data_IF_904323559622
#
_entry.id   IF_904323559622
#
_cell.length_a   1.000
_cell.length_b   1.000
_cell.length_c   1.000
_cell.angle_alpha   90.00
_cell.angle_beta   90.00
_cell.angle_gamma   90.00
#
_symmetry.space_group_name_H-M   'P 1'
#
loop_
_entity.id
_entity.type
_entity.pdbx_description
1 polymer ?
#
# COMPACT_ATOMS: atom_id res chain seq x y z
N UNK A 1 31.62 -15.00 -0.11
CA UNK A 1 31.25 -16.04 -1.24
C UNK A 1 30.36 -15.40 -2.37
N UNK A 2 30.07 -15.74 -3.30
CA UNK A 2 29.89 -14.90 -4.34
C UNK A 2 28.69 -15.39 -4.41
N UNK A 3 27.64 -14.36 -5.34
CA UNK A 3 26.04 -14.61 -5.96
C UNK A 3 26.11 -15.99 -7.32
N UNK A 4 27.31 -16.71 -7.33
CA UNK A 4 26.91 -17.72 -8.27
C UNK A 4 25.83 -18.79 -7.79
N UNK A 5 26.04 -19.53 -6.45
CA UNK A 5 25.14 -20.72 -6.00
C UNK A 5 24.00 -20.24 -5.80
N UNK A 6 23.30 -19.01 -5.43
CA UNK A 6 21.76 -18.64 -5.80
C UNK A 6 21.74 -18.87 -7.42
N UNK A 7 22.52 -18.41 -8.14
CA UNK A 7 22.38 -18.50 -9.22
C UNK A 7 22.15 -20.19 -10.39
N UNK A 8 23.16 -20.73 -9.47
CA UNK A 8 23.27 -22.25 -10.09
C UNK A 8 21.95 -23.22 -9.22
N UNK A 9 21.29 -22.75 -8.35
CA UNK A 9 20.17 -23.46 -8.05
C UNK A 9 19.45 -23.00 -8.59
N UNK A 10 18.62 -21.89 -9.05
CA UNK A 10 17.80 -20.94 -9.84
C UNK A 10 18.31 -21.56 -11.80
N UNK A 11 19.41 -22.27 -11.76
CA UNK A 11 19.81 -22.97 -13.36
C UNK A 11 19.91 -24.28 -13.62
N UNK A 12 19.23 -24.67 -12.62
CA UNK A 12 19.34 -26.47 -12.34
C UNK A 12 17.61 -26.89 -12.09
N UNK A 13 17.02 -26.11 -11.54
CA UNK A 13 15.47 -26.82 -10.96
C UNK A 13 13.81 -25.91 -11.71
N UNK A 14 14.77 -25.44 -12.66
CA UNK A 14 13.63 -24.83 -13.47
C UNK A 14 13.84 -24.97 -15.17
N UNK A 15 13.02 -25.77 -15.65
CA UNK A 15 13.49 -26.16 -17.50
C UNK A 15 12.98 -25.00 -18.40
N UNK A 16 13.38 -23.78 -18.50
CA UNK A 16 13.30 -22.40 -18.93
C UNK A 16 13.94 -22.70 -20.44
N UNK A 17 13.46 -23.27 -21.30
CA UNK A 17 14.30 -23.23 -22.62
C UNK A 17 13.67 -22.40 -23.60
N UNK A 18 14.53 -20.55 -23.12
CA UNK A 18 14.45 -19.99 -24.23
C UNK A 18 14.09 -18.58 -24.29
N UNK A 19 14.55 -18.33 -22.55
CA UNK A 19 14.70 -16.75 -22.44
C UNK A 19 16.37 -16.65 -22.14
N UNK A 20 17.34 -15.77 -23.12
CA UNK A 20 18.14 -14.92 -22.95
C UNK A 20 19.60 -15.14 -22.46
N UNK A 21 20.19 -15.10 -23.97
CA UNK A 21 21.67 -14.14 -23.11
C UNK A 21 21.35 -12.90 -23.46
N UNK A 22 21.84 -12.23 -22.63
CA UNK A 22 22.21 -10.78 -23.07
C UNK A 22 22.77 -9.94 -21.62
N UNK A 23 24.20 -9.72 -21.93
CA UNK A 23 24.85 -8.85 -20.56
C UNK A 23 24.06 -7.36 -20.37
N UNK A 24 24.05 -7.01 -19.10
CA UNK A 24 22.96 -6.19 -18.64
C UNK A 24 24.28 -4.64 -19.03
N UNK A 25 23.69 -3.48 -19.35
CA UNK A 25 24.31 -2.03 -19.15
C UNK A 25 23.25 -1.89 -20.50
N UNK A 26 22.21 -0.91 -19.95
CA UNK A 26 21.43 0.08 -20.28
C UNK A 26 20.10 0.56 -20.33
N UNK A 27 19.66 1.19 -19.72
CA UNK A 27 18.37 1.18 -18.53
C UNK A 27 17.21 2.00 -19.77
N UNK A 28 16.09 1.48 -19.48
CA UNK A 28 14.37 1.16 -19.82
C UNK A 28 14.29 0.67 -20.86
N UNK A 29 15.15 0.46 -21.86
CA UNK A 29 14.72 -0.23 -23.18
C UNK A 29 14.55 -1.31 -22.80
N UNK A 30 15.26 -1.99 -22.10
CA UNK A 30 15.36 -3.19 -21.12
C UNK A 30 13.55 -3.87 -20.65
N UNK A 31 13.34 -3.06 -20.17
CA UNK A 31 11.56 -2.63 -19.75
C UNK A 31 10.94 -2.72 -20.64
N UNK A 32 10.87 -1.57 -21.45
CA UNK A 32 10.35 -1.87 -22.60
C UNK A 32 10.75 -2.87 -23.95
N UNK A 33 11.56 -3.34 -23.78
CA UNK A 33 11.88 -5.17 -24.75
C UNK A 33 11.22 -6.00 -23.89
N UNK A 34 10.81 -6.01 -22.55
CA UNK A 34 10.26 -7.06 -21.54
C UNK A 34 8.87 -6.92 -21.86
N UNK A 35 8.17 -5.56 -22.04
CA UNK A 35 6.88 -5.56 -22.27
C UNK A 35 6.69 -5.83 -23.49
N UNK A 36 7.64 -5.41 -24.99
CA UNK A 36 7.46 -6.03 -26.36
C UNK A 36 7.79 -7.55 -26.51
N UNK A 37 8.74 -8.28 -25.59
CA UNK A 37 9.29 -9.38 -25.46
C UNK A 37 7.81 -10.27 -24.83
N UNK A 38 7.26 -10.00 -24.13
CA UNK A 38 5.98 -10.41 -23.75
C UNK A 38 4.35 -10.43 -24.64
N UNK A 39 4.76 -10.28 -25.94
CA UNK A 39 3.38 -10.21 -27.45
C UNK A 39 2.66 -9.86 -27.09
N UNK A 40 2.67 -8.36 -25.89
CA UNK A 40 1.55 -7.40 -25.99
C UNK A 40 1.16 -6.56 -27.09
N UNK A 41 0.61 -6.86 -27.98
CA UNK A 41 0.94 -5.66 -29.14
C UNK A 41 0.60 -3.89 -28.95
N UNK A 42 0.23 -4.15 -27.70
CA UNK A 42 0.36 -2.98 -26.97
C UNK A 42 1.50 -2.52 -26.51
N UNK A 43 2.43 -2.85 -26.41
CA UNK A 43 4.07 -2.15 -25.87
C UNK A 43 4.35 -1.48 -26.27
N UNK A 44 4.16 -0.49 -27.65
CA UNK A 44 4.06 0.43 -27.97
C UNK A 44 3.66 1.72 -27.68
N UNK A 45 2.11 1.20 -26.87
CA UNK A 45 1.53 2.24 -26.16
C UNK A 45 1.73 2.24 -24.85
N UNK A 46 2.00 1.39 -24.03
CA UNK A 46 2.95 1.64 -23.00
C UNK A 46 4.43 1.99 -22.89
N UNK A 47 5.38 1.96 -24.20
CA UNK A 47 6.24 2.33 -24.19
C UNK A 47 5.85 3.88 -24.59
N UNK A 48 5.20 4.53 -25.35
CA UNK A 48 4.91 5.69 -25.44
C UNK A 48 4.55 6.65 -23.92
N UNK A 49 3.37 5.72 -23.46
CA UNK A 49 3.19 6.12 -22.15
C UNK A 49 4.43 6.71 -21.30
N UNK A 50 5.20 5.21 -21.22
CA UNK A 50 6.14 5.86 -19.99
C UNK A 50 7.36 6.83 -20.96
N UNK A 51 7.50 7.02 -22.12
CA UNK A 51 8.49 7.78 -22.54
C UNK A 51 7.41 9.47 -22.01
N UNK A 52 6.08 9.02 -22.52
CA UNK A 52 5.39 10.57 -22.00
C UNK A 52 5.58 11.22 -20.42
N UNK A 53 5.76 9.90 -19.94
CA UNK A 53 5.57 10.07 -18.36
C UNK A 53 7.06 9.89 -17.53
N UNK A 54 8.26 9.72 -18.20
CA UNK A 54 9.52 9.68 -17.74
C UNK A 54 9.59 11.24 -17.08
N UNK A 55 10.28 10.99 -15.45
CA UNK A 55 10.49 12.06 -14.85
C UNK A 55 12.18 12.55 -15.34
N UNK A 56 12.95 12.91 -16.53
CA UNK A 56 14.53 13.22 -16.15
C UNK A 56 14.43 14.73 -15.30
N UNK A 57 14.43 13.90 -14.21
CA UNK A 57 15.04 15.15 -13.24
C UNK A 57 14.72 16.85 -13.42
N UNK A 58 13.89 17.45 -14.27
CA UNK A 58 13.74 18.54 -14.84
C UNK A 58 11.91 18.12 -14.42
N UNK A 59 10.99 19.21 -13.78
CA UNK A 59 10.06 19.00 -13.63
C UNK A 59 9.06 19.00 -15.13
N UNK A 60 8.52 17.94 -15.53
CA UNK A 60 7.55 17.95 -16.52
C UNK A 60 6.19 18.26 -16.26
N UNK A 61 6.04 19.25 -14.85
CA UNK A 61 4.90 20.07 -14.58
C UNK A 61 5.19 20.89 -15.60
N UNK A 62 6.29 21.36 -16.35
CA UNK A 62 6.36 22.93 -17.09
C UNK A 62 6.29 22.20 -18.57
N UNK A 63 6.23 21.04 -19.07
CA UNK A 63 6.22 20.79 -20.98
C UNK A 63 4.41 20.35 -20.13
N UNK A 64 3.47 21.36 -21.49
CA UNK A 64 2.23 20.73 -21.42
C UNK A 64 1.68 19.38 -21.91
N UNK A 65 1.14 18.93 -21.46
CA UNK A 65 0.47 17.17 -22.02
C UNK A 65 -0.38 17.62 -23.22
N UNK A 66 0.39 17.63 -24.38
CA UNK A 66 -0.37 18.19 -25.60
C UNK A 66 -1.37 17.02 -26.08
N UNK A 67 -1.62 16.05 -25.15
CA UNK A 67 -2.87 15.09 -25.67
C UNK A 67 -3.18 14.26 -24.38
N UNK A 68 -4.12 14.18 -24.08
CA UNK A 68 -4.33 13.36 -23.15
C UNK A 68 -4.70 11.72 -24.22
N UNK A 69 -4.21 11.22 -23.75
CA UNK A 69 -4.91 9.76 -24.93
C UNK A 69 -6.12 9.33 -24.54
N UNK A 70 -6.74 9.06 -26.01
CA UNK A 70 -8.41 8.55 -25.48
C UNK A 70 -8.62 7.33 -24.84
N UNK A 71 -10.01 7.47 -24.29
CA UNK A 71 -10.38 5.75 -23.96
C UNK A 71 -9.97 4.31 -24.73
N UNK A 72 -10.18 4.46 -26.39
CA UNK A 72 -10.03 4.04 -27.18
C UNK A 72 -8.74 3.29 -27.34
N UNK A 73 -7.53 4.40 -26.83
CA UNK A 73 -5.84 3.87 -26.78
C UNK A 73 -5.06 3.26 -25.51
N UNK A 74 -6.76 2.49 -24.75
CA UNK A 74 -6.44 2.15 -23.98
C UNK A 74 -7.19 0.18 -23.87
N UNK A 75 -6.34 -0.69 -23.39
CA UNK A 75 -6.88 -1.88 -23.38
C UNK A 75 -8.49 -2.26 -22.39
N UNK A 76 -8.79 -2.96 -22.66
CA UNK A 76 -10.00 -3.63 -21.72
C UNK A 76 -9.30 -3.63 -20.05
N UNK A 77 -10.42 -3.01 -19.65
CA UNK A 77 -9.45 -2.76 -18.11
C UNK A 77 -9.13 -4.22 -17.66
N UNK A 78 -9.78 -5.66 -17.95
CA UNK A 78 -9.73 -6.73 -17.23
C UNK A 78 -8.23 -6.98 -17.96
N UNK A 79 -8.00 -6.84 -19.05
CA UNK A 79 -6.71 -6.66 -19.64
C UNK A 79 -5.33 -6.34 -19.38
N UNK A 80 -5.61 -5.22 -19.31
CA UNK A 80 -5.03 -4.17 -18.49
C UNK A 80 -4.18 -4.25 -17.07
N UNK A 81 -5.67 -4.95 -16.31
CA UNK A 81 -5.40 -5.57 -14.69
C UNK A 81 -4.22 -6.47 -14.78
N UNK A 82 -4.49 -7.36 -16.13
CA UNK A 82 -3.86 -9.01 -16.02
C UNK A 82 -2.37 -8.37 -16.61
N UNK A 83 -2.54 -7.54 -17.47
CA UNK A 83 -0.91 -7.25 -18.04
C UNK A 83 0.03 -6.49 -16.91
N UNK A 84 -0.37 -5.91 -16.23
CA UNK A 84 0.09 -5.03 -14.67
C UNK A 84 0.75 -5.50 -13.77
N UNK A 85 -0.51 -6.43 -13.32
CA UNK A 85 0.08 -7.87 -12.66
C UNK A 85 1.36 -8.82 -13.14
N UNK A 86 0.90 -9.15 -14.23
CA UNK A 86 2.43 -10.01 -14.85
C UNK A 86 3.27 -8.88 -14.42
N UNK A 87 3.62 -7.76 -14.92
CA UNK A 87 4.79 -6.69 -15.24
C UNK A 87 5.00 -6.58 -14.11
N UNK A 88 4.19 -6.35 -12.61
CA UNK A 88 4.53 -5.99 -11.28
C UNK A 88 5.46 -7.35 -10.82
N UNK A 89 5.11 -8.35 -11.30
CA UNK A 89 5.54 -9.84 -10.34
C UNK A 89 6.95 -9.89 -11.59
N UNK A 90 6.90 -9.45 -12.62
CA UNK A 90 8.63 -9.31 -12.78
C UNK A 90 9.84 -8.29 -12.16
N UNK A 91 8.71 -7.24 -11.93
CA UNK A 91 9.66 -6.47 -10.88
C UNK A 91 10.21 -7.09 -10.00
N UNK A 92 8.74 -6.94 -9.35
CA UNK A 92 9.40 -7.35 -8.07
C UNK A 92 10.75 -8.74 -7.72
N UNK A 93 10.49 -9.75 -8.80
CA UNK A 93 12.07 -10.25 -8.94
C UNK A 93 13.06 -9.63 -9.10
N UNK A 94 12.74 -8.73 -10.35
CA UNK A 94 14.42 -7.52 -10.16
C UNK A 94 14.45 -7.03 -9.21
N UNK A 95 13.98 -6.53 -7.69
CA UNK A 95 13.95 -5.94 -6.42
C UNK A 95 14.79 -6.91 -6.09
N UNK A 96 14.84 -8.09 -6.21
CA UNK A 96 16.21 -9.07 -5.36
C UNK A 96 17.34 -8.99 -5.89
N UNK A 97 17.40 -7.98 -6.78
CA UNK A 97 19.24 -7.60 -7.05
C UNK A 97 19.61 -7.19 -5.72
N UNK A 98 20.84 -7.25 -5.80
CA UNK A 98 21.62 -6.56 -4.26
C UNK A 98 22.23 -5.06 -4.35
N UNK A 99 21.83 -4.65 -6.36
CA UNK A 99 22.17 -3.38 -6.52
C UNK A 99 21.06 -2.58 -6.50
N UNK A 100 21.44 -1.63 -5.73
CA UNK A 100 20.35 -0.49 -5.00
C UNK A 100 19.62 0.15 -6.34
N UNK A 101 20.30 0.09 -7.36
CA UNK A 101 19.88 1.31 -8.77
C UNK A 101 18.71 0.22 -9.36
N UNK A 102 19.04 -1.14 -9.57
CA UNK A 102 17.99 -2.29 -10.05
C UNK A 102 16.82 -2.20 -9.16
N UNK A 103 16.77 -2.17 -7.88
CA UNK A 103 15.90 -2.11 -6.79
C UNK A 103 14.89 -0.91 -6.87
N UNK A 104 15.77 0.49 -7.02
CA UNK A 104 14.71 1.55 -7.28
C UNK A 104 14.11 1.51 -8.31
N UNK A 105 14.94 1.22 -9.73
CA UNK A 105 14.40 1.40 -11.15
C UNK A 105 13.14 0.38 -10.99
N UNK A 106 13.20 -0.94 -10.57
CA UNK A 106 12.06 -1.58 -10.42
C UNK A 106 10.84 -0.92 -9.48
N UNK A 107 11.09 -0.65 -8.37
CA UNK A 107 9.93 -0.11 -7.79
C UNK A 107 9.67 1.11 -8.14
N UNK A 108 10.18 1.83 -8.89
CA UNK A 108 9.72 3.41 -10.28
C UNK A 108 8.72 2.67 -11.08
N UNK A 109 9.32 1.55 -11.45
CA UNK A 109 8.12 0.96 -12.96
C UNK A 109 6.93 0.14 -11.96
N UNK A 110 6.85 -0.66 -10.84
CA UNK A 110 6.31 -0.83 -10.73
C UNK A 110 4.87 0.39 -9.90
N UNK A 111 5.41 1.29 -9.60
CA UNK A 111 4.34 2.55 -9.45
C UNK A 111 3.59 3.07 -10.50
N UNK A 112 4.76 3.21 -11.44
CA UNK A 112 3.97 3.45 -12.96
C UNK A 112 2.90 2.52 -13.76
N UNK A 113 3.51 1.53 -13.36
CA UNK A 113 2.51 0.35 -13.58
C UNK A 113 0.92 0.61 -13.40
N UNK A 114 0.79 0.65 -11.91
CA UNK A 114 -0.35 0.69 -10.88
C UNK A 114 -0.87 2.23 -11.69
N UNK A 115 0.05 3.09 -11.86
CA UNK A 115 -0.91 4.22 -12.47
C UNK A 115 -1.55 4.43 -13.76
N UNK A 116 -1.39 3.33 -14.53
CA UNK A 116 -2.00 3.04 -16.07
C UNK A 116 -3.60 2.80 -15.76
N UNK A 117 -3.80 1.98 -14.85
CA UNK A 117 -5.69 1.88 -14.15
C UNK A 117 -6.06 3.11 -13.80
N UNK A 118 -5.58 4.08 -13.51
CA UNK A 118 -6.14 5.35 -13.33
C UNK A 118 -5.55 6.00 -14.45
N UNK A 119 -4.68 6.06 -14.97
CA UNK A 119 -4.34 7.30 -16.53
C UNK A 119 -5.71 6.53 -17.00
N UNK A 120 -6.59 5.34 -17.24
CA UNK A 120 -7.42 5.00 -18.27
C UNK A 120 -8.49 5.67 -17.62
N UNK A 121 -8.74 5.57 -15.95
CA UNK A 121 -9.89 5.79 -15.46
C UNK A 121 -9.71 7.57 -15.99
N UNK A 122 -9.12 8.17 -15.79
CA UNK A 122 -9.45 9.80 -16.14
C UNK A 122 -9.41 9.90 -17.76
N UNK A 123 -8.83 8.85 -18.43
CA UNK A 123 -9.12 9.01 -20.02
C UNK A 123 -10.87 8.48 -20.10
N UNK A 124 -11.63 7.89 -19.25
CA UNK A 124 -13.01 7.42 -19.47
C UNK A 124 -13.70 8.66 -18.65
N UNK A 125 -12.96 9.42 -17.48
CA UNK A 125 -14.07 10.32 -17.37
C UNK A 125 -13.84 11.60 -18.07
N UNK A 126 -12.54 11.99 -18.86
CA UNK A 126 -12.84 13.25 -19.68
C UNK A 126 -13.48 12.72 -20.98
N UNK A 127 -13.51 11.51 -21.39
CA UNK A 127 -14.82 11.03 -22.64
C UNK A 127 -15.69 11.29 -22.40
N UNK A 128 -16.22 10.78 -20.99
CA UNK A 128 -18.13 11.33 -20.90
C UNK A 128 -18.60 12.66 -20.46
N UNK A 129 -17.15 13.32 -19.64
CA UNK A 129 -17.09 14.62 -19.77
C UNK A 129 -17.33 15.50 -21.46
N UNK A 130 -16.55 15.43 -22.01
CA UNK A 130 -16.67 15.91 -23.27
C UNK A 130 -17.68 15.64 -24.04
N UNK A 131 -18.51 13.80 -24.40
CA UNK A 131 -19.79 14.12 -24.63
C UNK A 131 -20.97 14.44 -24.26
N UNK A 132 -20.99 14.79 -22.99
CA UNK A 132 -22.03 15.52 -21.97
C UNK A 132 -22.03 16.85 -22.25
N UNK A 133 -20.62 17.57 -22.54
CA UNK A 133 -20.80 19.40 -22.98
C UNK A 133 -20.65 19.06 -24.21
N UNK A 134 -20.37 18.35 -24.88
CA UNK A 134 -19.67 19.30 -26.40
C UNK A 134 -21.05 19.76 -27.33
N UNK A 135 -22.25 19.45 -26.52
CA UNK A 135 -23.31 20.12 -27.43
C UNK A 135 -23.94 21.53 -26.79
N UNK A 136 -23.31 22.23 -26.02
CA UNK A 136 -23.17 23.47 -25.56
C UNK A 136 -23.30 24.04 -26.80
N UNK A 137 -23.37 24.08 -27.61
CA UNK A 137 -23.59 25.06 -28.93
C UNK A 137 -25.23 25.58 -29.15
N UNK A 138 -25.96 24.83 -28.29
CA UNK A 138 -27.52 25.13 -29.17
C UNK A 138 -28.11 25.34 -27.43
N UNK A 139 -28.04 26.26 -26.57
CA UNK A 139 -29.17 26.99 -26.43
C UNK A 139 -29.83 26.33 -25.26
N UNK A 140 -29.87 24.85 -24.70
CA UNK A 140 -30.66 23.90 -23.88
C UNK A 140 -29.78 23.49 -23.21
N UNK A 141 -29.99 23.70 -21.64
CA UNK A 141 -29.20 22.61 -20.71
C UNK A 141 -30.35 21.43 -20.65
N UNK A 142 -30.15 20.67 -22.09
CA UNK A 142 -30.34 19.35 -22.41
C UNK A 142 -30.01 18.41 -20.97
N UNK A 143 -30.70 17.75 -20.06
CA UNK A 143 -30.88 17.26 -18.82
C UNK A 143 -29.10 16.08 -18.74
N UNK A 144 -28.51 15.39 -18.45
CA UNK A 144 -27.15 15.34 -18.55
C UNK A 144 -28.24 13.61 -19.05
N UNK A 145 -27.46 12.73 -19.64
CA UNK A 145 -28.00 11.66 -19.78
C UNK A 145 -26.78 10.87 -19.85
N UNK A 146 -26.57 9.90 -18.70
CA UNK A 146 -25.36 9.36 -18.68
C UNK A 146 -25.36 7.96 -19.34
N UNK A 147 -26.23 7.70 -20.34
CA UNK A 147 -25.94 6.59 -21.30
C UNK A 147 -25.52 6.68 -22.42
N UNK A 148 -25.67 8.11 -22.82
CA UNK A 148 -25.34 8.37 -24.20
C UNK A 148 -23.68 7.84 -24.43
N UNK A 149 -22.38 7.29 -24.07
CA UNK A 149 -21.39 7.32 -23.64
C UNK A 149 -21.31 5.73 -24.63
N UNK A 150 -20.32 6.00 -25.68
CA UNK A 150 -20.23 5.03 -26.54
C UNK A 150 -19.51 3.45 -26.05
N UNK A 151 -18.57 3.70 -24.20
CA UNK A 151 -17.99 3.15 -23.78
C UNK A 151 -19.24 2.51 -22.12
N UNK A 152 -20.25 3.45 -22.71
CA UNK A 152 -21.51 3.01 -21.17
C UNK A 152 -21.53 4.08 -20.09
N UNK A 153 -22.09 4.47 -19.23
CA UNK A 153 -22.26 5.01 -18.13
C UNK A 153 -20.88 5.24 -17.27
N UNK A 154 -20.32 6.23 -17.16
CA UNK A 154 -18.85 6.94 -16.18
C UNK A 154 -19.12 5.88 -14.66
N UNK A 155 -18.71 5.16 -15.04
CA UNK A 155 -18.84 4.58 -12.88
C UNK A 155 -17.73 4.68 -12.26
N UNK A 156 -17.87 5.51 -11.07
CA UNK A 156 -16.68 5.88 -10.33
C UNK A 156 -16.07 5.04 -10.00
N UNK A 157 -14.65 5.70 -9.60
CA UNK A 157 -13.80 4.76 -9.15
C UNK A 157 -13.84 4.28 -7.72
N UNK A 158 -14.63 3.56 -7.27
CA UNK A 158 -14.68 3.19 -5.99
C UNK A 158 -13.74 2.30 -5.49
N UNK A 159 -13.22 1.91 -3.58
CA UNK A 159 -12.62 1.39 -3.25
C UNK A 159 -12.36 -0.18 -3.56
N UNK A 160 -13.23 -0.99 -4.18
CA UNK A 160 -12.75 -2.20 -4.66
C UNK A 160 -12.14 -2.51 -5.80
N UNK A 161 -12.29 -0.83 -6.99
CA UNK A 161 -11.49 -1.33 -8.29
C UNK A 161 -10.26 -0.37 -8.00
N UNK A 162 -10.05 0.05 -6.92
CA UNK A 162 -8.78 -0.03 -6.45
C UNK A 162 -8.26 -1.39 -5.76
N UNK A 163 -8.73 -1.84 -4.96
CA UNK A 163 -8.06 -2.98 -4.40
C UNK A 163 -7.84 -4.26 -5.79
N UNK A 164 -8.45 -4.07 -6.63
CA UNK A 164 -8.34 -5.10 -7.75
C UNK A 164 -6.92 -4.65 -8.80
N UNK A 165 -6.97 -3.44 -8.64
CA UNK A 165 -5.52 -2.70 -9.43
C UNK A 165 -4.25 -2.86 -8.10
N UNK A 166 -4.69 -3.46 -7.05
CA UNK A 166 -3.63 -3.55 -6.13
C UNK A 166 -2.83 -5.27 -5.99
N UNK A 167 -3.85 -5.73 -6.62
CA UNK A 167 -3.06 -7.47 -6.84
C UNK A 167 -1.57 -7.43 -7.01
N UNK A 168 -1.35 -7.05 -7.63
CA UNK A 168 0.00 -7.46 -8.46
C UNK A 168 1.03 -6.53 -7.41
N UNK A 169 0.57 -5.35 -7.05
CA UNK A 169 1.55 -5.00 -6.16
C UNK A 169 1.33 -5.43 -4.76
N UNK A 170 0.09 -5.98 -4.14
CA UNK A 170 0.06 -6.77 -3.31
C UNK A 170 0.96 -7.84 -3.01
N UNK A 171 1.06 -8.56 -4.21
CA UNK A 171 1.84 -9.96 -4.42
C UNK A 171 3.46 -9.27 -3.89
N UNK A 172 4.26 -8.18 -4.66
CA UNK A 172 5.20 -7.96 -4.10
C UNK A 172 5.57 -7.83 -3.16
N UNK A 173 4.77 -6.83 -2.36
CA UNK A 173 4.93 -6.64 -1.08
C UNK A 173 4.96 -7.57 -0.14
N UNK A 174 4.49 -8.64 -0.07
CA UNK A 174 3.97 -9.55 0.70
C UNK A 174 5.12 -11.09 0.34
N UNK A 175 5.65 -11.16 -0.94
CA UNK A 175 6.96 -11.47 -1.25
C UNK A 175 8.36 -10.99 -0.83
N UNK A 176 8.02 -9.84 -1.04
CA UNK A 176 9.99 -9.11 -0.13
C UNK A 176 9.70 -8.88 1.35
N UNK A 177 8.10 -8.79 2.04
CA UNK A 177 7.88 -8.56 3.81
C UNK A 177 8.00 -10.51 4.07
N UNK A 178 7.80 -11.26 3.13
CA UNK A 178 8.04 -12.40 4.03
C UNK A 178 9.28 -13.18 4.02
N UNK A 179 10.08 -12.86 2.55
CA UNK A 179 11.10 -12.69 2.52
C UNK A 179 12.40 -12.17 4.02
N UNK A 180 12.38 -10.76 3.69
CA UNK A 180 13.00 -9.96 5.35
C UNK A 180 12.19 -10.58 6.33
N UNK A 181 11.49 -11.46 6.76
CA UNK A 181 11.08 -11.96 7.93
C UNK A 181 11.29 -13.20 8.20
N UNK A 182 11.24 -14.03 7.12
CA UNK A 182 12.57 -14.98 6.96
C UNK A 182 13.46 -15.38 7.96
N UNK A 183 14.16 -14.24 7.07
CA UNK A 183 15.73 -13.94 7.50
C UNK A 183 16.63 -14.03 9.08
N UNK A 184 15.67 -13.50 9.96
CA UNK A 184 15.40 -12.87 10.77
C UNK A 184 14.78 -14.06 11.88
N UNK A 185 15.39 -15.32 11.46
CA UNK A 185 14.33 -16.48 12.69
C UNK A 185 15.84 -16.43 13.62
N UNK A 186 16.39 -15.44 14.34
CA UNK A 186 17.21 -15.76 15.09
C UNK A 186 16.65 -14.85 16.73
N UNK A 187 15.97 -13.71 16.70
CA UNK A 187 15.31 -13.15 17.41
C UNK A 187 13.85 -12.71 17.51
N UNK A 188 13.07 -12.72 16.63
CA UNK A 188 11.72 -11.90 16.82
C UNK A 188 11.72 -10.69 16.37
N UNK A 189 12.69 -10.11 16.77
CA UNK A 189 12.80 -8.49 16.46
C UNK A 189 12.39 -8.19 15.28
N UNK A 190 11.45 -7.02 15.27
CA UNK A 190 11.40 -6.64 14.03
C UNK A 190 12.58 -5.59 13.32
N UNK A 191 12.94 -5.87 12.15
CA UNK A 191 14.64 -5.21 11.54
C UNK A 191 16.01 -5.32 11.67
N UNK A 192 16.07 -6.44 12.47
CA UNK A 192 17.66 -6.68 12.57
C UNK A 192 18.55 -7.41 11.41
N UNK A 193 17.79 -8.05 10.58
CA UNK A 193 18.44 -8.65 9.11
C UNK A 193 17.68 -8.09 8.14
N UNK A 194 16.86 -7.47 8.44
CA UNK A 194 16.13 -6.72 7.08
C UNK A 194 17.25 -5.79 6.20
N UNK A 195 17.55 -5.78 5.04
CA UNK A 195 18.11 -5.26 4.10
C UNK A 195 16.87 -3.56 4.18
N UNK A 196 17.64 -2.74 4.66
CA UNK A 196 16.87 -1.63 4.90
C UNK A 196 16.77 -0.63 3.59
N UNK A 197 17.14 -0.62 2.92
CA UNK A 197 16.87 0.04 2.02
C UNK A 197 15.85 -0.21 1.06
N UNK A 198 15.51 -1.81 1.01
CA UNK A 198 13.89 -2.26 0.58
C UNK A 198 13.37 -1.83 1.32
N UNK A 199 13.13 -1.75 2.42
CA UNK A 199 12.09 -1.66 3.04
C UNK A 199 11.80 -0.35 3.03
N UNK A 200 12.17 0.48 2.92
CA UNK A 200 12.32 1.98 2.58
C UNK A 200 11.60 2.16 1.53
N UNK A 201 12.04 1.47 0.39
CA UNK A 201 11.67 2.17 -1.43
C UNK A 201 10.03 1.54 -0.94
N UNK A 202 10.08 0.03 -0.71
CA UNK A 202 8.56 -0.58 -0.25
C UNK A 202 7.92 0.26 0.01
N UNK A 203 7.85 0.86 1.52
CA UNK A 203 7.42 2.14 2.38
C UNK A 203 7.15 3.00 1.67
N UNK A 204 7.80 4.10 0.86
CA UNK A 204 8.09 4.78 0.18
C UNK A 204 6.67 4.56 -1.03
N UNK A 205 6.76 3.14 -1.65
CA UNK A 205 6.26 3.29 -2.47
C UNK A 205 4.42 2.99 -1.79
N UNK A 206 4.01 2.07 -0.91
CA UNK A 206 3.23 2.28 -0.21
C UNK A 206 2.58 3.57 0.05
N UNK A 207 3.52 4.48 0.64
CA UNK A 207 2.31 5.90 0.94
C UNK A 207 2.26 6.68 -0.20
N UNK A 208 2.92 6.75 -1.51
CA UNK A 208 2.81 7.46 -2.49
C UNK A 208 1.48 6.74 -3.14
N UNK A 209 0.95 5.59 -2.91
CA UNK A 209 -0.14 4.93 -3.67
C UNK A 209 -1.35 5.27 -2.13
N UNK A 210 -0.82 5.50 -1.16
CA UNK A 210 -1.82 5.51 -0.07
C UNK A 210 -2.21 6.94 -0.21
N UNK A 211 -1.22 8.11 -0.75
CA UNK A 211 -1.61 9.99 -1.12
C UNK A 211 -2.47 9.92 -1.69
N UNK A 212 -3.30 9.21 -2.67
CA UNK A 212 -4.13 8.71 -3.45
C UNK A 212 -5.41 8.51 -3.00
N UNK A 213 -5.44 7.80 -1.67
CA UNK A 213 -6.83 7.41 -1.77
C UNK A 213 -7.84 8.39 -1.00
N UNK A 214 -7.43 9.73 -0.34
CA UNK A 214 -8.32 10.52 0.24
C UNK A 214 -8.99 11.07 -1.16
N UNK A 215 -8.11 11.18 -2.16
CA UNK A 215 -8.89 12.26 -3.45
C UNK A 215 -9.27 11.18 -4.11
N UNK A 216 -9.23 9.92 -4.29
CA UNK A 216 -9.86 9.26 -5.04
C UNK A 216 -11.16 8.61 -4.29
N UNK A 217 -11.86 8.62 -2.97
CA UNK A 217 -12.41 8.72 -1.71
C UNK A 217 -13.44 9.73 -2.24
N UNK A 218 -12.96 10.91 -2.36
CA UNK A 218 -13.53 11.88 -2.70
C UNK A 218 -14.64 11.70 -4.04
N UNK A 219 -13.92 11.69 -4.82
CA UNK A 219 -13.84 11.34 -6.24
C UNK A 219 -15.01 10.04 -6.74
N UNK A 220 -14.75 9.09 -5.59
CA UNK A 220 -15.87 7.56 -5.83
C UNK A 220 -17.02 8.04 -5.30
N UNK A 221 -17.58 9.10 -4.89
CA UNK A 221 -19.06 9.59 -4.10
C UNK A 221 -18.92 8.66 -2.63
N UNK A 222 -18.30 7.70 -2.82
CA UNK A 222 -18.95 6.90 -1.02
C UNK A 222 -18.23 7.55 -0.27
N UNK A 223 -19.18 6.86 1.14
CA UNK A 223 -18.71 7.69 2.43
C UNK A 223 -17.22 7.00 2.84
N UNK A 224 -16.21 7.86 3.36
CA UNK A 224 -14.81 7.34 3.82
C UNK A 224 -14.98 5.82 4.37
N UNK A 225 -16.56 5.60 5.41
CA UNK A 225 -16.30 4.47 5.95
C UNK A 225 -16.77 3.33 4.61
N UNK A 226 -17.02 3.66 4.05
CA UNK A 226 -17.57 2.34 2.91
C UNK A 226 -16.00 2.14 1.67
N UNK A 227 -15.73 3.16 1.73
CA UNK A 227 -14.09 3.30 0.54
C UNK A 227 -13.51 2.71 1.16
N UNK A 228 -13.06 3.03 2.53
CA UNK A 228 -11.97 2.19 3.87
C UNK A 228 -12.38 0.96 3.61
N UNK A 229 -13.37 0.72 3.76
CA UNK A 229 -13.90 -1.14 3.90
C UNK A 229 -14.01 -1.55 2.59
N UNK A 230 -13.59 -0.85 1.34
CA UNK A 230 -13.40 -1.57 0.28
C UNK A 230 -11.62 -1.98 0.32
N UNK A 231 -11.10 -1.16 0.74
CA UNK A 231 -9.61 -1.35 0.05
C UNK A 231 -9.06 -1.96 1.29
N UNK A 232 -10.04 -2.89 2.60
CA UNK A 232 -9.46 -3.80 3.16
C UNK A 232 -9.11 -5.05 2.37
N UNK A 233 -8.16 -6.12 2.54
CA UNK A 233 -7.27 -6.96 1.95
C UNK A 233 -6.26 -7.91 2.36
N UNK A 234 -5.64 -9.26 2.05
CA UNK A 234 -4.91 -9.88 2.96
C UNK A 234 -3.86 -9.55 3.34
N UNK A 235 -3.06 -8.51 2.06
CA UNK A 235 -1.81 -7.49 2.21
C UNK A 235 -2.23 -6.17 3.43
N UNK A 236 -3.49 -5.33 3.96
CA UNK A 236 -2.78 -4.52 3.95
C UNK A 236 -2.13 -4.33 5.68
N UNK A 237 -2.06 -5.26 5.99
CA UNK A 237 -1.83 -5.65 7.65
C UNK A 237 0.28 -5.68 7.32
N UNK A 238 0.24 -6.09 6.24
CA UNK A 238 1.89 -5.95 5.89
C UNK A 238 1.88 -4.31 5.75
N UNK A 239 1.35 -3.52 4.49
CA UNK A 239 1.02 -2.27 4.63
C UNK A 239 1.59 -1.88 6.01
N UNK A 240 0.69 -1.85 6.91
CA UNK A 240 0.47 -1.27 7.69
C UNK A 240 2.11 -1.40 8.90
N UNK A 241 2.78 -2.73 9.02
CA UNK A 241 3.98 -3.32 8.69
C UNK A 241 4.71 -2.61 8.43
N UNK A 242 4.76 -2.08 7.12
CA UNK A 242 6.05 -1.26 6.32
C UNK A 242 5.55 -0.09 7.18
N UNK A 243 4.54 0.69 7.37
CA UNK A 243 4.03 2.49 7.64
C UNK A 243 4.53 2.24 8.88
N UNK A 244 4.68 1.30 9.82
CA UNK A 244 5.59 1.39 11.22
C UNK A 244 6.69 1.05 11.46
N UNK A 245 7.53 0.58 10.49
CA UNK A 245 9.13 0.15 10.42
C UNK A 245 9.19 1.36 10.11
N UNK A 246 8.80 2.36 9.28
CA UNK A 246 9.65 3.92 8.45
C UNK A 246 9.03 4.97 9.12
N UNK A 247 7.94 4.73 9.95
CA UNK A 247 7.36 5.92 10.76
C UNK A 247 7.79 6.98 11.65
N UNK A 248 8.90 5.96 12.28
CA UNK A 248 10.47 7.40 12.96
C UNK A 248 11.17 7.65 12.47
N UNK A 249 11.48 7.13 10.79
CA UNK A 249 12.72 7.35 9.89
C UNK A 249 11.95 9.28 9.20
N UNK A 250 12.95 9.88 8.69
CA UNK A 250 12.83 10.99 7.71
C UNK A 250 12.27 10.37 6.45
N UNK A 251 10.36 10.39 6.65
CA UNK A 251 10.28 10.20 4.97
C UNK A 251 9.97 11.08 3.80
N UNK A 252 10.69 10.63 2.59
CA UNK A 252 10.93 11.59 1.74
C UNK A 252 9.30 11.97 1.11
N UNK A 253 8.40 11.57 1.80
CA UNK A 253 6.80 11.65 0.68
C UNK A 253 6.78 13.32 0.97
N UNK A 254 6.91 14.05 0.54
CA UNK A 254 6.86 15.36 0.29
C UNK A 254 4.74 15.75 -0.16
N UNK A 255 3.95 14.24 0.02
CA UNK A 255 2.42 14.38 -0.26
C UNK A 255 2.21 14.01 0.42
N UNK A 256 2.61 13.32 1.62
CA UNK A 256 1.76 12.73 2.87
C UNK A 256 1.94 13.17 3.90
N UNK A 257 1.51 13.55 5.35
CA UNK A 257 1.90 14.12 6.85
C UNK A 257 1.59 12.04 7.20
N UNK A 258 2.81 12.03 8.25
CA UNK A 258 2.92 10.43 8.42
C UNK A 258 1.85 10.35 9.59
N UNK A 259 1.03 10.86 10.03
CA UNK A 259 -0.21 10.49 10.90
C UNK A 259 -1.14 10.19 9.59
N UNK A 260 -1.04 10.78 8.95
CA UNK A 260 -2.26 10.79 7.72
C UNK A 260 -2.31 9.22 7.18
N UNK A 261 -0.72 8.90 6.75
CA UNK A 261 -0.06 7.95 6.40
C UNK A 261 -0.52 6.84 7.51
N UNK A 262 -0.27 6.99 8.32
CA UNK A 262 -0.85 5.80 9.19
C UNK A 262 -2.10 5.55 9.64
N UNK A 263 -3.02 6.88 9.54
CA UNK A 263 -4.61 6.56 9.76
C UNK A 263 -5.02 5.76 8.64
N UNK A 264 -4.54 6.14 7.39
CA UNK A 264 -5.02 5.35 6.07
C UNK A 264 -4.53 3.96 6.43
N UNK A 265 -3.47 3.32 6.74
CA UNK A 265 -3.16 2.16 6.57
C UNK A 265 -3.76 1.26 7.92
N UNK A 266 -4.07 2.11 8.57
CA UNK A 266 -4.92 1.39 9.75
C UNK A 266 -6.03 1.04 9.39
N UNK A 267 -6.97 2.33 8.62
CA UNK A 267 -8.16 2.05 8.17
C UNK A 267 -8.60 0.99 7.08
N UNK A 268 -7.28 0.89 6.42
CA UNK A 268 -7.31 -0.08 5.29
C UNK A 268 -7.28 -1.51 5.99
N UNK A 269 -6.59 -1.83 7.04
CA UNK A 269 -5.87 -3.24 8.14
C UNK A 269 -7.68 -3.51 8.68
N UNK A 270 -7.42 -5.26 8.60
CA UNK A 270 -8.83 -5.32 9.27
C UNK A 270 -8.40 -5.31 11.09
N UNK A 271 -9.40 -5.18 12.02
CA UNK A 271 -9.16 -4.81 13.12
C UNK A 271 -8.24 -5.65 14.10
N UNK A 272 -8.26 -7.38 13.45
CA UNK A 272 -7.85 -8.22 14.46
C UNK A 272 -6.38 -8.03 13.80
N UNK A 273 -5.93 -8.12 12.30
CA UNK A 273 -4.52 -8.20 12.13
C UNK A 273 -3.58 -6.98 12.33
N UNK A 274 -4.59 -5.69 12.47
CA UNK A 274 -4.08 -4.39 12.81
C UNK A 274 -3.69 -4.56 14.19
N UNK A 275 -4.15 -4.89 15.35
CA UNK A 275 -3.84 -5.00 16.42
C UNK A 275 -3.00 -6.20 16.35
N UNK A 276 -2.66 -7.16 15.83
CA UNK A 276 -1.46 -7.70 16.13
C UNK A 276 -0.56 -7.69 15.37
N UNK A 277 -0.47 -6.67 14.20
CA UNK A 277 0.70 -6.41 13.85
C UNK A 277 1.37 -4.78 14.63
N UNK A 278 0.46 -4.10 15.37
CA UNK A 278 0.58 -3.26 16.42
C UNK A 278 1.30 -3.97 17.55
N UNK A 279 0.92 -5.01 17.78
CA UNK A 279 1.67 -5.53 19.27
C UNK A 279 3.16 -5.97 18.68
N UNK A 280 3.00 -6.35 17.46
CA UNK A 280 3.96 -7.08 17.15
C UNK A 280 5.30 -5.43 16.89
N UNK A 281 4.88 -4.61 16.49
CA UNK A 281 6.12 -3.66 16.61
C UNK A 281 5.75 -3.13 17.83
N UNK A 282 5.10 -3.12 18.73
CA UNK A 282 5.18 -2.43 20.31
C UNK A 282 6.48 -3.25 20.78
N UNK A 283 6.32 -4.84 21.13
CA UNK A 283 7.42 -5.64 20.79
C UNK A 283 8.64 -5.63 20.16
N UNK A 284 8.55 -5.11 19.21
CA UNK A 284 10.00 -4.70 18.13
C UNK A 284 10.96 -3.17 19.16
N UNK A 285 9.92 -2.21 19.33
CA UNK A 285 10.77 -0.95 19.85
C UNK A 285 10.84 -1.49 20.98
N UNK A 286 10.24 -1.75 21.83
CA UNK A 286 10.60 -2.01 23.49
C UNK A 286 11.27 -3.40 24.31
N UNK A 287 11.25 -4.23 23.11
CA UNK A 287 12.45 -5.60 23.32
C UNK A 287 11.90 -6.59 24.43
N UNK A 288 10.77 -6.35 24.32
CA UNK A 288 9.55 -7.45 25.72
C UNK A 288 10.32 -6.72 27.19
N UNK A 289 10.81 -5.28 27.26
CA UNK A 289 10.81 -4.72 28.50
C UNK A 289 9.82 -3.55 28.91
N UNK A 290 9.47 -3.74 30.32
CA UNK A 290 8.77 -2.84 31.24
C UNK A 290 8.83 -1.28 30.73
N UNK A 291 8.31 -0.66 29.97
CA UNK A 291 8.79 0.43 29.83
C UNK A 291 8.11 1.73 30.32
N UNK A 292 9.14 2.27 31.24
CA UNK A 292 8.94 3.86 32.16
C UNK A 292 8.02 4.88 31.09
N UNK A 293 7.60 5.64 31.88
CA UNK A 293 6.97 6.68 31.52
C UNK A 293 8.06 7.48 30.88
N UNK A 294 8.88 7.80 31.50
CA UNK A 294 10.55 8.52 30.84
C UNK A 294 10.90 8.35 29.64
N UNK A 295 10.87 6.85 29.53
CA UNK A 295 10.98 6.40 28.08
C UNK A 295 9.74 6.05 27.12
N UNK A 296 9.03 6.41 27.33
CA UNK A 296 7.71 6.45 26.65
C UNK A 296 7.91 7.93 26.22
N UNK A 297 7.86 9.12 26.57
CA UNK A 297 7.90 10.39 26.73
C UNK A 297 9.16 10.94 25.26
N UNK A 298 10.14 10.05 25.80
CA UNK A 298 11.06 10.37 24.79
C UNK A 298 11.33 9.82 23.17
N UNK A 299 10.16 9.00 22.55
CA UNK A 299 9.49 8.49 21.91
C UNK A 299 8.93 9.90 20.57
N UNK A 300 9.53 9.27 19.75
CA UNK A 300 9.01 10.55 18.53
C UNK A 300 7.36 10.43 18.51
N UNK A 301 6.64 11.97 18.14
CA UNK A 301 5.05 11.42 18.03
C UNK A 301 4.42 11.23 17.43
N UNK A 302 5.23 10.92 16.38
CA UNK A 302 3.84 9.40 15.57
C UNK A 302 4.49 8.27 15.79
N UNK A 303 5.85 7.88 16.83
CA UNK A 303 5.99 6.34 17.04
C UNK A 303 4.74 6.27 18.37
N UNK A 304 4.60 7.36 19.31
CA UNK A 304 3.46 7.58 20.55
C UNK A 304 2.03 7.41 19.66
N UNK A 305 1.88 7.76 18.81
CA UNK A 305 0.72 8.50 18.32
C UNK A 305 0.00 6.48 17.44
N UNK A 306 1.48 5.90 16.83
CA UNK A 306 1.34 4.64 16.50
C UNK A 306 0.96 3.73 17.35
N UNK A 307 1.39 4.22 18.70
CA UNK A 307 1.06 2.50 19.92
C UNK A 307 -0.17 2.80 21.09
N UNK A 308 -0.81 4.10 20.55
CA UNK A 308 -2.00 4.39 21.30
C UNK A 308 -3.02 2.48 20.93
N UNK A 309 -3.53 3.11 22.37
CA UNK A 309 -4.67 1.60 22.64
C UNK A 309 -5.41 0.99 21.36
N UNK A 310 -5.40 -0.05 21.25
CA UNK A 310 -6.76 -0.41 20.21
C UNK A 310 -8.04 -0.38 19.96
N UNK A 311 -8.80 0.43 20.94
CA UNK A 311 -10.05 0.75 21.10
C UNK A 311 -9.56 2.16 20.30
N UNK A 312 -8.89 2.68 20.53
CA UNK A 312 -8.94 4.01 19.96
C UNK A 312 -7.83 4.40 18.47
N UNK A 313 -7.66 3.00 18.32
CA UNK A 313 -7.54 2.75 16.41
C UNK A 313 -8.49 1.74 15.93
N UNK A 314 -9.15 0.92 16.63
CA UNK A 314 -10.37 0.00 15.68
C UNK A 314 -11.33 0.39 17.15
N UNK A 315 -12.38 1.16 16.30
CA UNK A 315 -13.19 1.11 17.48
C UNK A 315 -14.15 -0.10 17.46
N UNK A 316 -14.06 -1.20 17.05
CA UNK A 316 -14.75 -2.50 17.41
C UNK A 316 -13.95 -2.96 18.43
N UNK A 317 -13.33 -2.54 18.95
CA UNK A 317 -12.19 -3.21 20.12
C UNK A 317 -12.68 -2.27 21.19
N UNK A 318 -13.74 -1.50 21.54
CA UNK A 318 -14.74 -0.58 22.20
C UNK A 318 -15.65 -2.42 23.29
N UNK A 319 -15.64 -2.96 22.66
CA UNK A 319 -16.91 -3.70 22.50
C UNK A 319 -16.59 -5.59 22.17
N UNK A 320 -15.42 -5.46 21.51
CA UNK A 320 -15.21 -6.74 21.21
C UNK A 320 -13.96 -7.54 21.63
N UNK A 321 -13.73 -9.04 21.91
CA UNK A 321 -12.50 -9.51 22.38
C UNK A 321 -11.68 -8.90 21.37
N UNK A 322 -9.74 -8.32 21.79
CA UNK A 322 -9.27 -8.23 21.05
C UNK A 322 -8.59 -9.97 20.14
N UNK A 323 -8.80 -11.16 21.04
CA UNK A 323 -8.28 -11.92 20.49
C UNK A 323 -9.22 -12.68 19.13
N UNK A 324 -10.43 -12.61 19.83
CA UNK A 324 -11.22 -13.30 18.56
C UNK A 324 -12.60 -12.18 18.38
N UNK A 325 -12.25 -11.03 18.18
CA UNK A 325 -13.67 -10.13 17.97
C UNK A 325 -14.90 -10.36 17.83
N UNK A 326 -15.36 -11.55 19.09
CA UNK A 326 -16.32 -11.79 20.02
C UNK A 326 -17.05 -10.68 21.03
N UNK A 327 -17.89 -10.41 21.25
CA UNK A 327 -18.60 -9.46 22.51
C UNK A 327 -17.95 -9.77 23.66
N UNK A 328 -17.30 -8.59 24.12
CA UNK A 328 -16.25 -9.05 25.68
C UNK A 328 -16.43 -8.20 26.49
N UNK A 329 -16.71 -8.37 27.78
CA UNK A 329 -17.26 -7.49 28.70
C UNK A 329 -16.07 -7.52 29.89
N UNK A 330 -14.99 -8.20 30.19
CA UNK A 330 -13.93 -8.13 30.75
C UNK A 330 -12.80 -7.31 30.10
N UNK A 331 -12.23 -6.44 30.78
CA UNK A 331 -11.48 -5.45 30.57
C UNK A 331 -9.95 -5.75 31.55
N UNK A 332 -8.74 -5.98 30.43
CA UNK A 332 -7.44 -5.62 31.49
C UNK A 332 -7.27 -4.63 32.61
N UNK A 333 -7.01 -4.74 33.70
CA UNK A 333 -7.25 -4.46 34.74
C UNK A 333 -6.53 -3.34 34.99
N UNK A 334 -5.20 -3.84 34.15
CA UNK A 334 -3.90 -2.41 34.28
C UNK A 334 -4.19 -1.48 32.99
N UNK A 335 -4.57 -1.90 32.17
CA UNK A 335 -4.47 -0.63 30.92
C UNK A 335 -5.68 0.00 30.52
N UNK A 336 -6.71 -0.97 30.98
CA UNK A 336 -8.32 -0.61 30.84
C UNK A 336 -8.43 -0.59 29.17
N UNK A 337 -7.27 -0.66 28.29
CA UNK A 337 -7.60 -0.24 26.69
C UNK A 337 -8.17 -1.37 26.02
N UNK A 338 -7.66 -2.67 26.42
CA UNK A 338 -7.83 -3.99 25.82
C UNK A 338 -8.91 -5.01 26.71
N UNK A 339 -9.90 -5.33 25.93
CA UNK A 339 -11.37 -6.13 26.12
C UNK A 339 -10.94 -7.52 25.85
N UNK A 340 -11.82 -8.67 26.31
CA UNK A 340 -11.62 -9.66 26.43
C UNK A 340 -12.84 -10.63 26.67
N UNK A 341 -13.37 -11.59 25.85
CA UNK A 341 -14.35 -12.57 26.33
C UNK A 341 -14.22 -13.26 27.16
N UNK A 342 -12.86 -13.60 27.87
CA UNK A 342 -12.11 -14.84 28.82
C UNK A 342 -11.17 -14.86 28.75
N UNK A 343 -10.47 -15.63 29.85
CA UNK A 343 -9.26 -15.98 30.56
C UNK A 343 -8.47 -16.66 29.13
N UNK A 344 -9.09 -17.55 28.61
CA UNK A 344 -7.99 -17.61 27.48
C UNK A 344 -7.63 -16.87 26.83
N UNK A 345 -8.49 -16.22 25.60
CA UNK A 345 -8.23 -15.21 25.02
C UNK A 345 -6.95 -13.68 25.70
N UNK A 346 -7.44 -13.86 26.97
CA UNK A 346 -6.61 -13.12 27.60
C UNK A 346 -4.80 -13.50 27.83
N UNK A 347 -4.80 -14.70 28.31
CA UNK A 347 -3.41 -15.18 28.58
C UNK A 347 -3.06 -15.61 26.67
N UNK A 348 -3.58 -16.05 25.86
CA UNK A 348 -3.14 -16.09 24.79
C UNK A 348 -2.51 -14.78 24.32
N UNK A 349 -3.36 -13.62 24.24
CA UNK A 349 -2.76 -12.42 24.09
C UNK A 349 -1.82 -11.59 24.91
N UNK A 350 -1.66 -12.17 25.85
CA UNK A 350 -0.61 -11.48 26.88
C UNK A 350 0.36 -12.06 26.44
N UNK A 351 0.76 -13.80 26.52
CA UNK A 351 2.08 -14.16 26.15
C UNK A 351 2.63 -13.28 24.68
N UNK A 352 1.23 -12.92 23.53
CA UNK A 352 2.12 -12.92 22.40
C UNK A 352 2.58 -11.41 22.37
N UNK A 353 2.30 -10.59 22.90
CA UNK A 353 2.83 -8.78 22.99
C UNK A 353 2.06 -8.02 24.00
N UNK A 354 0.90 -8.47 24.54
CA UNK A 354 0.18 -7.51 25.38
C UNK A 354 1.00 -7.12 26.74
N UNK A 355 2.00 -8.22 26.73
CA UNK A 355 2.69 -8.18 28.59
C UNK A 355 3.38 -6.77 28.05
N UNK A 356 3.98 -6.62 26.58
CA UNK A 356 4.70 -5.14 26.38
C UNK A 356 4.04 -4.41 26.28
N UNK A 357 2.98 -4.31 25.68
CA UNK A 357 1.88 -3.09 25.19
C UNK A 357 0.95 -2.70 26.20
N UNK A 358 0.79 -3.39 27.52
CA UNK A 358 0.21 -3.37 28.43
C UNK A 358 0.33 -1.76 29.36
N UNK A 359 1.94 -1.61 29.48
CA UNK A 359 2.23 -0.74 30.13
C UNK A 359 2.16 0.52 28.87
N UNK A 360 2.22 0.19 27.98
CA UNK A 360 2.28 1.38 27.17
C UNK A 360 0.56 2.05 26.67
N UNK A 361 0.02 0.86 26.81
CA UNK A 361 -1.43 1.64 26.37
C UNK A 361 -1.56 2.25 27.76
N UNK A 362 -1.10 1.74 29.01
CA UNK A 362 -1.63 2.79 30.24
C UNK A 362 -0.76 4.04 30.37
N UNK A 363 0.20 4.08 29.47
CA UNK A 363 0.55 5.45 29.53
C UNK A 363 0.36 6.20 28.23
N UNK A 364 -0.40 6.17 27.72
CA UNK A 364 -0.58 6.82 26.45
C UNK A 364 -2.11 7.84 26.98
N UNK A 365 -1.94 9.35 26.91
CA UNK A 365 -2.48 10.46 27.51
C UNK A 365 -4.15 9.95 26.19
N UNK A 366 -5.39 10.28 27.02
CA UNK A 366 -6.16 10.78 26.17
C UNK A 366 -6.04 11.55 24.88
N UNK A 367 -5.31 12.90 25.29
CA UNK A 367 -5.37 13.68 24.55
C UNK A 367 -4.66 13.16 23.24
N UNK A 368 -4.05 12.11 22.55
CA UNK A 368 -3.41 10.91 21.72
C UNK A 368 -4.72 10.31 21.47
N UNK A 369 -5.71 10.22 22.07
CA UNK A 369 -7.04 9.68 21.61
C UNK A 369 -8.05 10.42 21.04
N UNK A 370 -7.36 11.71 21.06
CA UNK A 370 -9.20 12.34 20.91
C UNK A 370 -9.07 11.90 19.02
N UNK A 371 -9.99 11.30 18.86
CA UNK A 371 -10.37 11.10 17.72
C UNK A 371 -11.30 12.93 16.69
N UNK A 372 -10.46 13.22 15.72
CA UNK A 372 -10.89 14.02 14.65
C UNK A 372 -12.78 13.62 14.30
N UNK A 373 -13.48 13.64 15.24
CA UNK A 373 -14.91 13.41 15.81
C UNK A 373 -15.63 14.03 14.71
N UNK A 374 -14.91 14.08 13.20
CA UNK A 374 -15.62 14.68 11.83
C UNK A 374 -15.67 13.61 10.72
N UNK A 375 -15.05 12.70 10.64
CA UNK A 375 -14.60 11.69 9.60
C UNK A 375 -15.71 10.58 9.60
N UNK A 376 -16.77 10.49 10.81
CA UNK A 376 -17.54 8.76 10.73
C UNK A 376 -18.85 10.17 10.48
N UNK A 377 -19.17 11.00 10.19
CA UNK A 377 -20.79 11.23 9.81
C UNK A 377 -20.88 12.17 7.76
#
# INVERSE_FOLDING_TARGET
>A
MTNASVLEVLREEIEFPRLWRVDAVNDCQFVLNALRYYQVQEARTIAALVEHFEPTGTTVADRPITRVPTIAEYPPREELLWCCRRVMNGLGLLALSDELRVLHDSMTATWLVYNLDELRWLAHGHEVWINCTGDMGASGWSMFDPQRSAFGPFEPRHGKHIVQALVGFDEVVNFHYRRCMMGSRVDGTFGSAIHRPVMEQLANMCLRIMSKFASQQKLSGQTPATFYNELRRPAADLWLALVYSVIHQEMKTEEMDKFDALRIAERITSPLDGALMQGKYIVSVFRRVQTSNARWLSMPAEVRFAMRGPANIWHKFKTCCIGCLTKADKICSRCREVRYCGEECQRAHWRRSHKTACSIYALTPLALTVDPANDEA
#
